data_IF_879737883668
#
_entry.id   IF_879737883668
#
_cell.length_a   1.000
_cell.length_b   1.000
_cell.length_c   1.000
_cell.angle_alpha   90.00
_cell.angle_beta   90.00
_cell.angle_gamma   90.00
#
_symmetry.space_group_name_H-M   'P 1'
#
loop_
_entity.id
_entity.type
_entity.pdbx_description
1 polymer ?
#
# COMPACT_ATOMS: atom_id res chain seq x y z
N UNK A 1 21.89 -4.19 6.47
CA UNK A 1 20.36 -4.91 6.11
C UNK A 1 19.88 -3.69 4.95
N UNK A 2 18.96 -3.15 4.34
CA UNK A 2 18.19 -2.14 3.98
C UNK A 2 16.79 -2.24 3.56
N UNK A 3 16.20 -1.57 4.74
CA UNK A 3 14.50 -1.48 4.46
C UNK A 3 14.31 -0.39 3.43
N UNK A 4 13.40 -0.54 2.09
CA UNK A 4 13.09 -0.17 1.33
C UNK A 4 11.79 0.46 1.44
N UNK A 5 11.42 1.59 0.89
CA UNK A 5 9.78 2.15 0.63
C UNK A 5 9.24 2.55 -0.41
N UNK A 6 8.08 1.99 -0.71
CA UNK A 6 7.24 2.01 -2.25
C UNK A 6 6.54 2.65 -2.23
N UNK A 7 5.70 3.74 -3.15
CA UNK A 7 4.75 3.85 -2.95
C UNK A 7 3.60 3.68 -4.39
N UNK A 8 2.40 3.80 -4.00
CA UNK A 8 1.53 3.51 -4.70
C UNK A 8 0.60 4.25 -4.73
N UNK A 9 -0.25 4.81 -5.84
CA UNK A 9 -1.25 5.76 -5.95
C UNK A 9 -2.86 4.85 -5.84
N UNK A 10 -3.42 5.05 -4.61
CA UNK A 10 -4.54 4.50 -4.70
C UNK A 10 -5.64 5.70 -5.21
N UNK A 11 -6.82 5.86 -6.15
CA UNK A 11 -7.74 5.99 -6.59
C UNK A 11 -9.24 6.89 -5.04
N UNK A 12 -9.32 7.82 -4.88
CA UNK A 12 -10.51 7.77 -3.85
C UNK A 12 -11.19 7.01 -3.76
N UNK A 13 -12.11 6.33 -4.59
CA UNK A 13 -13.32 5.63 -4.48
C UNK A 13 -12.67 4.22 -4.10
N UNK A 14 -11.18 4.19 -4.12
CA UNK A 14 -10.99 2.60 -3.56
C UNK A 14 -9.68 2.66 -2.24
N UNK A 15 -9.67 3.62 -1.89
CA UNK A 15 -8.91 4.12 -0.69
C UNK A 15 -9.45 3.42 0.33
N UNK A 16 -10.22 3.93 0.89
CA UNK A 16 -11.24 3.44 2.47
C UNK A 16 -11.27 1.89 1.95
N UNK A 17 -11.52 1.02 1.14
CA UNK A 17 -11.61 0.14 1.01
C UNK A 17 -9.83 -0.66 1.22
N UNK A 18 -9.23 -0.54 0.34
CA UNK A 18 -7.60 -0.43 0.53
C UNK A 18 -7.30 -0.67 2.24
N UNK A 19 -7.65 0.51 3.03
CA UNK A 19 -7.47 0.99 4.44
C UNK A 19 -8.07 -0.10 5.12
N UNK A 20 -9.23 -0.17 5.28
CA UNK A 20 -10.10 -1.61 5.91
C UNK A 20 -9.12 -2.69 5.75
N UNK A 21 -8.73 -3.16 4.58
CA UNK A 21 -7.78 -4.45 3.92
C UNK A 21 -6.90 -4.08 4.80
N UNK A 22 -5.86 -3.07 5.08
CA UNK A 22 -4.61 -3.37 5.51
C UNK A 22 -4.81 -3.18 6.70
N UNK A 23 -5.81 -3.16 7.62
CA UNK A 23 -6.04 -2.89 9.19
C UNK A 23 -6.70 -4.19 9.17
N UNK A 24 -6.94 -4.81 8.56
CA UNK A 24 -7.67 -6.37 9.05
C UNK A 24 -6.88 -7.85 9.07
N UNK A 25 -5.62 -6.97 7.86
CA UNK A 25 -4.52 -7.79 7.84
C UNK A 25 -3.34 -7.59 8.63
N UNK A 26 -2.75 -8.70 9.20
CA UNK A 26 -1.59 -8.92 9.57
C UNK A 26 0.22 -8.67 8.46
N UNK A 27 0.34 -7.50 8.53
CA UNK A 27 1.29 -6.93 7.44
C UNK A 27 2.90 -7.54 8.03
N UNK A 28 2.78 -8.15 9.29
CA UNK A 28 4.11 -8.45 10.11
C UNK A 28 5.30 -7.61 9.73
N UNK A 29 6.52 -7.18 9.36
CA UNK A 29 7.58 -6.84 9.74
C UNK A 29 7.38 -5.57 8.56
N UNK A 30 6.26 -5.34 7.92
CA UNK A 30 5.96 -4.56 6.91
C UNK A 30 5.13 -3.43 7.39
N UNK A 31 5.29 -2.09 7.05
CA UNK A 31 5.02 -1.19 7.75
C UNK A 31 4.30 -0.11 6.25
N UNK A 32 3.13 0.40 7.28
CA UNK A 32 2.40 1.01 5.71
C UNK A 32 1.61 2.49 6.58
N UNK A 33 2.32 3.18 5.61
CA UNK A 33 0.90 4.80 5.85
C UNK A 33 0.43 4.85 4.47
N UNK A 34 -0.70 6.20 4.86
CA UNK A 34 -1.30 6.35 4.25
C UNK A 34 -1.43 7.98 3.85
N UNK A 35 -1.06 8.83 2.72
CA UNK A 35 -1.24 9.91 2.44
C UNK A 35 -2.27 10.52 1.68
N UNK A 36 -3.48 11.39 2.10
CA UNK A 36 -4.40 11.82 1.86
C UNK A 36 -3.99 12.82 0.61
N UNK A 37 -4.73 12.61 -0.38
CA UNK A 37 -4.86 14.05 -1.32
C UNK A 37 -6.15 14.21 -1.80
N UNK A 38 -6.13 15.26 -2.61
CA UNK A 38 -7.64 15.34 -3.60
C UNK A 38 -8.46 14.68 -4.68
N UNK A 39 -7.32 13.66 -5.34
CA UNK A 39 -7.48 12.52 -6.15
C UNK A 39 -7.78 11.02 -5.41
N UNK A 40 -6.75 11.01 -4.41
CA UNK A 40 -6.97 9.78 -3.17
C UNK A 40 -6.09 9.47 -2.82
N UNK A 41 -5.22 8.53 -2.91
CA UNK A 41 -4.11 8.26 -1.36
C UNK A 41 -3.09 7.94 -2.13
N UNK A 42 -1.81 8.17 -1.50
CA UNK A 42 -0.71 7.62 -1.56
C UNK A 42 -0.39 6.51 -0.64
N UNK A 43 -0.18 5.22 -0.76
CA UNK A 43 0.33 4.35 0.31
C UNK A 43 1.64 3.77 -0.22
N UNK A 44 2.12 3.88 1.14
CA UNK A 44 3.84 3.84 1.69
C UNK A 44 4.01 2.70 2.30
N UNK A 45 4.59 1.47 1.62
CA UNK A 45 5.42 0.14 2.32
C UNK A 45 6.64 0.26 2.25
N UNK A 46 6.79 0.00 3.71
CA UNK A 46 8.22 0.44 4.45
C UNK A 46 8.73 -1.74 4.55
N UNK A 47 9.60 -1.26 4.43
CA UNK A 47 10.38 -2.93 5.05
C UNK A 47 11.49 -3.79 4.09
N UNK A 48 10.56 -5.25 4.78
CA UNK A 48 12.24 -5.90 3.70
C UNK A 48 11.68 -5.54 2.21
N UNK A 49 12.70 -5.37 1.68
CA UNK A 49 12.69 -5.66 0.08
C UNK A 49 11.64 -6.67 -0.60
N UNK A 50 11.67 -7.58 -0.79
CA UNK A 50 10.79 -8.62 -1.10
C UNK A 50 9.35 -8.00 -0.74
N UNK A 51 9.07 -7.84 0.51
CA UNK A 51 7.76 -7.84 0.97
C UNK A 51 7.16 -6.28 0.61
N UNK A 52 8.02 -5.57 1.14
CA UNK A 52 7.53 -3.96 0.56
C UNK A 52 7.26 -4.28 -1.36
N UNK A 53 7.86 -4.90 -2.12
CA UNK A 53 7.74 -5.04 -3.35
C UNK A 53 6.61 -5.66 -4.06
N UNK A 54 6.59 -6.43 -3.31
CA UNK A 54 5.20 -7.64 -3.34
C UNK A 54 3.87 -6.84 -2.98
N UNK A 55 3.93 -6.11 -1.59
CA UNK A 55 2.78 -5.40 -1.04
C UNK A 55 2.24 -3.89 -2.54
N UNK A 56 3.64 -3.83 -2.73
CA UNK A 56 3.22 -2.66 -4.07
C UNK A 56 2.76 -3.11 -5.04
N UNK A 57 3.30 -4.21 -5.86
CA UNK A 57 2.93 -4.91 -6.82
C UNK A 57 1.45 -5.50 -6.47
N UNK A 58 1.09 -5.75 -5.16
CA UNK A 58 -0.23 -6.86 -5.79
C UNK A 58 -1.48 -5.18 -5.30
N UNK A 59 -1.01 -4.42 -4.44
CA UNK A 59 -1.80 -3.18 -4.64
C UNK A 59 -2.47 -2.47 -6.10
N UNK A 60 -1.05 -2.19 -6.72
CA UNK A 60 -1.01 -1.63 -7.82
C UNK A 60 -1.62 -2.38 -8.43
N UNK A 61 -1.92 -3.53 -8.58
CA UNK A 61 -2.52 -4.94 -9.46
C UNK A 61 -3.69 -4.72 -9.25
N UNK A 62 -4.56 -4.65 -8.03
CA UNK A 62 -5.57 -4.61 -7.57
C UNK A 62 -6.27 -3.33 -7.77
N UNK A 63 -5.80 -2.07 -8.19
CA UNK A 63 -6.53 -0.82 -8.40
C UNK A 63 -6.75 -0.70 -9.82
N UNK A 64 -5.62 -1.60 -10.62
CA UNK A 64 -6.31 -1.60 -12.13
C UNK A 64 -6.89 -2.75 -12.06
N UNK A 65 -6.80 -3.51 -11.80
CA UNK A 65 -8.33 -4.53 -12.03
C UNK A 65 -9.23 -5.07 -11.14
N UNK A 66 -9.27 -3.74 -9.97
CA UNK A 66 -10.25 -4.14 -9.27
C UNK A 66 -11.47 -2.74 -9.53
#
# INVERSE_FOLDING_TARGET
>A
MSEVTYVVFVPKAKRDELRKILHSEDTGPLAWREMRSWFGSEFYFSGPPVLARKAQAYVAEWVICG
#
